data_IF_092423453696
#
_entry.id   IF_092423453696
#
_cell.length_a   1.000
_cell.length_b   1.000
_cell.length_c   1.000
_cell.angle_alpha   90.00
_cell.angle_beta   90.00
_cell.angle_gamma   90.00
#
_symmetry.space_group_name_H-M   'P 1'
#
loop_
_entity.id
_entity.type
_entity.pdbx_description
1 polymer ?
#
# COMPACT_ATOMS: atom_id res chain seq x y z
N UNK A 1 -8.96 13.75 18.10
CA UNK A 1 -7.68 14.15 19.14
C UNK A 1 -7.06 12.79 18.92
N UNK A 2 -5.72 12.51 19.00
CA UNK A 2 -5.42 10.93 18.65
C UNK A 2 -3.84 11.04 19.51
N UNK A 3 -3.07 10.11 19.82
CA UNK A 3 -2.34 10.05 20.34
C UNK A 3 -0.53 10.14 18.87
N UNK A 4 0.31 10.62 18.88
CA UNK A 4 1.21 10.61 17.86
C UNK A 4 1.54 9.11 18.05
N UNK A 5 1.97 7.90 17.21
CA UNK A 5 2.58 6.73 17.43
C UNK A 5 3.95 6.92 17.56
N UNK A 6 4.80 8.01 16.92
CA UNK A 6 5.92 8.04 16.53
C UNK A 6 7.09 8.68 17.94
N UNK A 7 5.97 10.07 18.31
CA UNK A 7 6.37 11.26 19.42
C UNK A 7 6.11 11.07 20.74
N UNK A 8 4.56 10.32 20.72
CA UNK A 8 3.27 10.12 21.70
C UNK A 8 2.98 11.51 21.90
N UNK A 9 3.15 12.67 21.15
CA UNK A 9 2.06 13.70 21.54
C UNK A 9 0.57 13.59 21.25
N UNK A 10 -0.36 14.30 21.79
CA UNK A 10 -1.56 14.18 22.30
C UNK A 10 -2.32 15.58 20.76
N UNK A 11 -2.59 15.16 19.74
CA UNK A 11 -2.73 16.10 18.45
C UNK A 11 -4.26 16.41 18.58
N UNK A 12 -4.01 17.77 18.67
CA UNK A 12 -5.32 18.84 18.86
C UNK A 12 -6.87 17.97 17.90
N UNK A 13 -8.51 18.29 18.27
CA UNK A 13 -8.87 17.90 17.77
C UNK A 13 -8.74 18.75 16.76
N UNK A 14 -9.49 18.23 15.13
CA UNK A 14 -9.50 18.75 13.89
C UNK A 14 -7.97 18.70 13.40
N UNK A 15 -7.15 18.16 13.79
CA UNK A 15 -5.56 17.93 12.66
C UNK A 15 -5.60 16.38 12.51
N UNK A 16 -5.32 16.39 11.27
CA UNK A 16 -5.50 15.10 10.36
C UNK A 16 -4.23 14.36 11.22
N UNK A 17 -4.66 13.02 11.46
CA UNK A 17 -3.31 12.04 11.15
C UNK A 17 -2.78 11.72 9.96
N UNK A 18 -1.60 11.65 9.97
CA UNK A 18 -1.06 11.12 8.40
C UNK A 18 -0.28 9.84 9.21
N UNK A 19 -0.53 8.82 8.33
CA UNK A 19 -0.39 7.37 8.06
C UNK A 19 0.99 7.32 7.36
N UNK A 20 2.13 7.19 8.30
CA UNK A 20 3.37 6.60 7.81
C UNK A 20 3.77 5.25 7.50
N UNK A 21 4.59 5.12 6.78
CA UNK A 21 5.24 3.57 6.60
C UNK A 21 6.49 4.29 7.71
N UNK A 22 6.30 2.59 8.61
CA UNK A 22 7.68 2.48 9.71
C UNK A 22 8.53 1.76 8.90
N UNK A 23 8.16 0.80 8.57
CA UNK A 23 9.13 -0.34 8.30
C UNK A 23 8.82 -1.05 7.19
N UNK A 24 9.29 -1.84 6.19
CA UNK A 24 9.04 -2.23 4.91
C UNK A 24 10.15 -3.65 4.98
N UNK A 25 9.33 -4.88 4.42
CA UNK A 25 9.82 -6.26 4.13
C UNK A 25 10.05 -6.71 2.86
N UNK A 26 10.90 -7.59 2.14
CA UNK A 26 11.04 -7.69 1.35
C UNK A 26 9.88 -9.00 0.90
N UNK A 27 9.64 -8.88 -0.23
CA UNK A 27 8.51 -10.43 -0.55
C UNK A 27 8.67 -11.29 -1.68
N UNK A 28 8.65 -12.17 -1.49
CA UNK A 28 8.61 -12.76 -3.17
C UNK A 28 7.48 -13.30 -3.16
N UNK A 29 6.72 -12.63 -4.58
CA UNK A 29 5.02 -12.95 -4.72
C UNK A 29 5.39 -14.68 -5.75
N UNK A 30 4.60 -15.42 -6.03
CA UNK A 30 4.55 -16.47 -5.99
C UNK A 30 3.88 -16.34 -7.68
N UNK A 31 3.97 -17.23 -8.79
CA UNK A 31 3.22 -17.32 -9.73
C UNK A 31 1.62 -17.42 -9.49
N UNK A 32 0.57 -16.33 -10.41
CA UNK A 32 -0.54 -16.83 -9.52
C UNK A 32 -1.59 -16.71 -11.42
N UNK A 33 -2.00 -18.42 -11.59
CA UNK A 33 -2.79 -18.62 -12.99
C UNK A 33 -4.55 -17.58 -12.78
N UNK A 34 -4.09 -17.01 -13.99
CA UNK A 34 -5.36 -16.22 -13.91
C UNK A 34 -5.70 -15.26 -13.20
N UNK A 35 -4.78 -14.70 -12.89
CA UNK A 35 -5.11 -13.42 -11.57
C UNK A 35 -5.75 -12.21 -12.15
N UNK A 36 -5.20 -12.13 -13.53
CA UNK A 36 -5.52 -10.33 -14.14
C UNK A 36 -6.92 -10.69 -15.00
N UNK A 37 -7.62 -10.32 -14.44
CA UNK A 37 -8.93 -10.44 -15.49
C UNK A 37 -9.48 -8.79 -16.23
N UNK A 38 -9.32 -8.98 -17.68
CA UNK A 38 -9.67 -7.52 -18.31
C UNK A 38 -10.94 -8.18 -19.43
N UNK A 39 -11.62 -7.06 -19.95
CA UNK A 39 -12.72 -7.41 -20.94
C UNK A 39 -12.29 -6.90 -22.44
N UNK A 40 -11.95 -7.63 -23.52
CA UNK A 40 -12.21 -7.10 -24.47
C UNK A 40 -12.88 -7.62 -25.74
N UNK A 41 -13.43 -7.11 -27.02
CA UNK A 41 -13.74 -7.13 -27.83
C UNK A 41 -13.11 -8.46 -28.43
N UNK A 42 -13.99 -9.49 -28.98
CA UNK A 42 -13.96 -10.61 -29.91
C UNK A 42 -14.03 -9.96 -31.20
N UNK A 43 -13.93 -10.45 -32.46
CA UNK A 43 -13.61 -10.31 -33.69
C UNK A 43 -14.80 -10.50 -34.02
N UNK A 44 -15.95 -11.11 -33.38
CA UNK A 44 -17.11 -10.36 -33.64
C UNK A 44 -17.94 -9.68 -33.16
N UNK A 45 -17.91 -8.57 -32.53
CA UNK A 45 -17.66 -7.51 -31.96
C UNK A 45 -18.45 -7.70 -30.39
N UNK A 46 -18.68 -8.57 -29.84
CA UNK A 46 -19.24 -8.91 -28.20
C UNK A 46 -17.64 -8.94 -27.22
N UNK A 47 -18.17 -8.23 -26.66
CA UNK A 47 -17.23 -7.76 -24.88
C UNK A 47 -17.12 -9.63 -24.68
N UNK A 48 -15.82 -9.98 -23.89
CA UNK A 48 -15.62 -10.79 -23.14
C UNK A 48 -14.84 -11.02 -22.20
N UNK A 49 -14.67 -11.56 -21.28
CA UNK A 49 -13.98 -11.85 -19.86
C UNK A 49 -12.79 -12.20 -20.59
N UNK A 50 -11.18 -12.27 -20.25
CA UNK A 50 -10.40 -13.16 -20.72
C UNK A 50 -9.59 -12.71 -19.25
N UNK A 51 -8.69 -13.58 -19.42
CA UNK A 51 -7.80 -13.90 -17.76
C UNK A 51 -6.78 -13.96 -18.64
N UNK A 52 -5.24 -12.87 -17.56
CA UNK A 52 -3.90 -13.58 -17.65
C UNK A 52 -2.65 -13.66 -16.43
N UNK A 53 -2.19 -14.37 -16.49
CA UNK A 53 -1.38 -15.25 -15.36
C UNK A 53 -0.35 -13.67 -14.64
N UNK A 54 -0.42 -13.87 -13.69
CA UNK A 54 0.32 -13.31 -12.98
C UNK A 54 2.17 -13.60 -12.95
N UNK A 55 2.81 -13.25 -13.50
CA UNK A 55 4.06 -13.85 -13.30
C UNK A 55 4.84 -14.15 -11.68
N UNK A 56 4.07 -13.50 -10.55
CA UNK A 56 4.97 -13.21 -9.72
C UNK A 56 6.18 -11.63 -9.73
N UNK A 57 6.68 -12.10 -8.56
CA UNK A 57 8.47 -11.60 -8.65
C UNK A 57 8.57 -11.26 -7.49
N UNK A 58 9.61 -9.80 -6.85
CA UNK A 58 10.35 -9.47 -5.81
C UNK A 58 9.85 -8.04 -6.03
N UNK A 59 9.42 -7.88 -4.50
CA UNK A 59 9.03 -6.66 -4.29
C UNK A 59 9.30 -6.30 -2.82
N UNK A 60 8.44 -5.29 -1.87
CA UNK A 60 8.56 -4.88 -0.86
C UNK A 60 7.04 -4.72 -0.19
N UNK A 61 6.85 -5.29 1.04
CA UNK A 61 5.23 -4.88 1.46
C UNK A 61 5.52 -3.98 2.61
N UNK A 62 4.82 -2.91 3.09
CA UNK A 62 4.56 -2.29 4.35
C UNK A 62 4.40 -3.20 5.31
N UNK A 63 5.82 -2.97 6.30
CA UNK A 63 5.52 -4.17 7.61
C UNK A 63 5.17 -3.58 8.70
N UNK A 64 4.77 -2.57 8.85
CA UNK A 64 4.69 -1.70 9.73
C UNK A 64 4.23 -0.17 9.81
N UNK A 65 3.10 0.42 10.09
CA UNK A 65 2.72 1.55 9.84
C UNK A 65 2.90 2.34 11.08
N UNK A 66 2.62 3.67 11.57
CA UNK A 66 1.73 4.18 12.33
C UNK A 66 1.25 5.47 12.07
N UNK A 67 0.63 5.94 12.81
CA UNK A 67 -0.07 7.47 12.95
C UNK A 67 0.56 8.26 13.66
N UNK A 68 1.11 9.75 12.62
CA UNK A 68 2.15 10.79 12.95
C UNK A 68 1.50 11.76 13.14
N UNK A 69 1.89 12.99 13.67
CA UNK A 69 1.67 14.12 13.70
C UNK A 69 1.76 14.76 12.54
N UNK A 70 1.55 15.70 11.76
CA UNK A 70 2.06 16.90 10.61
C UNK A 70 3.52 17.13 10.61
N UNK A 71 4.10 17.13 11.68
CA UNK A 71 5.84 17.39 11.99
C UNK A 71 6.65 15.92 11.97
N UNK A 72 5.50 14.99 12.84
CA UNK A 72 6.43 13.65 12.32
C UNK A 72 6.30 13.45 10.95
N UNK A 73 5.75 13.48 10.43
CA UNK A 73 4.94 13.29 9.06
C UNK A 73 6.15 13.77 8.16
N UNK A 74 6.29 14.76 8.16
CA UNK A 74 7.16 15.50 7.72
C UNK A 74 8.47 15.39 7.28
N UNK A 75 9.02 14.77 8.36
CA UNK A 75 10.60 14.67 8.63
C UNK A 75 10.66 12.90 7.84
N UNK A 76 9.29 12.00 7.90
CA UNK A 76 9.82 10.98 7.13
C UNK A 76 10.34 10.03 8.40
N UNK A 77 10.02 8.30 8.52
CA UNK A 77 10.81 7.99 9.06
C UNK A 77 12.44 7.93 8.68
N UNK A 78 13.62 7.90 9.81
CA UNK A 78 15.03 7.27 9.96
C UNK A 78 15.22 6.51 8.97
N UNK A 79 15.58 6.15 8.64
CA UNK A 79 16.11 4.88 7.94
C UNK A 79 17.28 4.51 8.16
N UNK A 80 17.40 3.84 9.64
CA UNK A 80 17.90 3.02 10.00
C UNK A 80 19.18 2.03 9.37
#
# INVERSE_FOLDING_TARGET
MFVCQLCGATVPPRTPAVRVIVSRRPKQYPFRPNANVFYRPEPSGKIKEHKSNDPGGVGWEVAREAFACPTCAATGPTSN
#
